data_IF_876490758844
#
_entry.id   IF_876490758844
#
_cell.length_a   1.000
_cell.length_b   1.000
_cell.length_c   1.000
_cell.angle_alpha   90.00
_cell.angle_beta   90.00
_cell.angle_gamma   90.00
#
_symmetry.space_group_name_H-M   'P 1'
#
loop_
_entity.id
_entity.type
_entity.pdbx_description
1 polymer ?
#
# COMPACT_ATOMS: atom_id res chain seq x y z
N UNK A 1 -40.74 -17.75 33.02
CA UNK A 1 -39.64 -18.44 32.22
C UNK A 1 -39.45 -17.66 31.08
N UNK A 2 -40.19 -17.55 30.14
CA UNK A 2 -40.04 -17.57 28.68
C UNK A 2 -39.27 -15.70 28.73
N UNK A 3 -40.00 -14.72 29.24
CA UNK A 3 -39.23 -13.66 29.41
C UNK A 3 -37.71 -13.65 29.87
N UNK A 4 -37.58 -14.28 30.63
CA UNK A 4 -35.85 -14.44 31.19
C UNK A 4 -35.12 -15.20 29.93
N UNK A 5 -35.80 -15.89 29.66
CA UNK A 5 -35.24 -16.84 28.00
C UNK A 5 -34.74 -15.40 26.76
N UNK A 6 -35.76 -14.51 26.80
CA UNK A 6 -35.51 -13.72 25.85
C UNK A 6 -34.81 -12.48 26.46
N UNK A 7 -34.56 -12.30 27.87
CA UNK A 7 -33.59 -11.56 27.97
C UNK A 7 -31.85 -12.36 28.07
N UNK A 8 -31.92 -13.12 28.24
CA UNK A 8 -30.47 -13.68 27.80
C UNK A 8 -30.21 -14.16 26.59
N UNK A 9 -31.64 -14.42 25.81
CA UNK A 9 -31.13 -14.15 24.19
C UNK A 9 -30.59 -13.10 23.80
N UNK A 10 -31.69 -12.12 24.09
CA UNK A 10 -30.95 -11.06 23.59
C UNK A 10 -29.48 -10.32 23.98
N UNK A 11 -29.26 -10.84 25.49
CA UNK A 11 -27.76 -11.18 25.57
C UNK A 11 -26.74 -11.01 25.36
N UNK A 12 -26.89 -12.61 25.09
CA UNK A 12 -26.01 -13.19 23.98
C UNK A 12 -26.11 -12.89 22.65
N UNK A 13 -26.56 -12.04 21.88
CA UNK A 13 -27.02 -11.61 20.47
C UNK A 13 -25.99 -10.44 20.61
N UNK A 14 -26.56 -9.55 22.16
CA UNK A 14 -25.24 -8.33 22.29
C UNK A 14 -23.92 -8.46 22.36
N UNK A 15 -23.60 -9.87 23.02
CA UNK A 15 -21.59 -10.21 23.30
C UNK A 15 -21.95 -10.82 21.95
N UNK A 16 -22.26 -10.78 20.84
CA UNK A 16 -21.85 -11.56 19.11
C UNK A 16 -21.92 -10.26 18.26
N UNK A 17 -22.02 -8.95 18.51
CA UNK A 17 -21.91 -7.76 17.64
C UNK A 17 -20.17 -8.11 18.03
N UNK A 18 -19.91 -8.10 16.58
CA UNK A 18 -18.52 -7.99 16.67
C UNK A 18 -18.19 -6.79 17.37
N UNK A 19 -17.12 -6.12 18.13
CA UNK A 19 -17.02 -5.08 18.59
C UNK A 19 -16.56 -4.22 17.39
N UNK A 20 -17.09 -2.81 17.08
CA UNK A 20 -16.80 -1.96 16.31
C UNK A 20 -15.36 -1.76 16.50
N UNK A 21 -14.85 -2.40 15.93
CA UNK A 21 -13.29 -2.63 15.74
C UNK A 21 -12.72 -1.22 15.37
N UNK A 22 -12.43 -0.05 16.15
CA UNK A 22 -11.87 1.00 15.77
C UNK A 22 -10.44 0.51 14.97
N UNK A 23 -10.26 0.67 13.76
CA UNK A 23 -9.41 0.68 13.69
C UNK A 23 -8.14 1.37 14.48
N UNK A 24 -7.69 0.53 14.82
CA UNK A 24 -6.37 0.80 15.92
C UNK A 24 -5.47 1.72 14.58
N UNK A 25 -4.92 3.20 14.76
CA UNK A 25 -4.30 3.64 14.36
C UNK A 25 -2.87 3.50 14.04
N UNK A 26 -2.18 2.83 13.11
CA UNK A 26 -0.96 1.81 12.77
C UNK A 26 0.13 2.57 14.15
N UNK A 27 0.98 1.73 15.16
CA UNK A 27 1.86 2.02 15.82
C UNK A 27 2.96 2.79 15.30
N UNK A 28 3.65 3.96 15.87
CA UNK A 28 4.67 4.66 15.48
C UNK A 28 6.07 4.22 16.06
N UNK A 29 7.08 3.16 15.28
CA UNK A 29 8.21 2.14 15.73
C UNK A 29 9.28 3.01 15.67
N UNK A 30 10.11 3.44 16.81
CA UNK A 30 11.45 4.27 16.65
C UNK A 30 12.63 2.98 16.40
N UNK A 31 13.24 2.86 15.39
CA UNK A 31 14.58 2.40 15.15
C UNK A 31 15.46 2.95 15.90
N UNK A 32 16.47 2.41 16.56
CA UNK A 32 17.69 2.20 17.58
C UNK A 32 18.96 1.54 16.91
N UNK A 33 19.85 2.66 16.41
CA UNK A 33 21.10 2.28 16.23
C UNK A 33 21.67 1.03 17.15
N UNK A 34 22.58 -0.09 16.71
CA UNK A 34 23.03 -0.54 17.65
C UNK A 34 24.10 0.23 19.24
N UNK A 35 24.08 1.52 18.61
CA UNK A 35 24.76 2.43 20.01
C UNK A 35 23.37 3.18 20.46
N UNK A 36 21.68 2.81 20.41
CA UNK A 36 21.09 3.34 20.98
C UNK A 36 20.56 4.70 20.59
N UNK A 37 21.30 5.23 19.45
CA UNK A 37 20.47 6.35 18.68
C UNK A 37 19.60 6.02 17.96
N UNK A 38 18.44 6.93 17.61
CA UNK A 38 17.47 7.28 16.82
C UNK A 38 18.61 7.18 15.50
N UNK A 39 17.95 6.32 14.66
CA UNK A 39 17.85 6.32 13.09
C UNK A 39 16.52 6.83 12.28
N UNK A 40 15.47 6.48 13.07
CA UNK A 40 13.95 7.07 11.94
C UNK A 40 13.35 6.71 12.55
N UNK A 41 11.86 6.79 12.60
CA UNK A 41 10.43 6.60 12.95
C UNK A 41 9.90 5.99 11.60
N UNK A 42 9.19 5.12 11.94
CA UNK A 42 8.27 4.16 10.96
C UNK A 42 6.65 4.40 11.53
N UNK A 43 5.57 4.49 10.98
CA UNK A 43 4.52 4.47 11.27
C UNK A 43 4.43 2.69 10.28
N UNK A 44 3.43 1.94 11.20
CA UNK A 44 3.02 0.67 10.80
C UNK A 44 3.77 -0.78 11.53
N UNK A 45 3.64 -1.86 11.38
CA UNK A 45 4.15 -3.01 11.65
C UNK A 45 5.70 -3.24 11.22
N UNK A 46 6.53 -3.09 12.72
CA UNK A 46 7.73 -3.64 12.17
C UNK A 46 8.30 -4.85 12.71
N UNK A 47 8.90 -5.44 12.04
CA UNK A 47 9.49 -6.90 12.16
C UNK A 47 10.95 -7.08 12.39
N UNK A 48 11.39 -8.03 13.30
CA UNK A 48 12.77 -8.61 13.02
C UNK A 48 12.64 -9.13 11.24
N UNK A 49 13.96 -8.62 11.47
CA UNK A 49 14.45 -8.76 9.69
C UNK A 49 13.86 -7.87 8.85
N UNK A 50 13.11 -6.89 9.29
CA UNK A 50 13.07 -5.63 8.37
C UNK A 50 14.35 -4.84 8.14
N UNK A 51 14.76 -4.41 7.15
CA UNK A 51 15.75 -3.21 6.97
C UNK A 51 15.70 -1.68 6.37
N UNK A 52 17.09 -1.27 7.01
CA UNK A 52 16.79 -0.01 6.25
C UNK A 52 18.19 0.71 5.98
N UNK A 53 17.61 1.77 4.66
CA UNK A 53 19.47 2.44 4.39
C UNK A 53 19.05 3.84 4.91
N UNK A 54 19.64 4.03 5.63
CA UNK A 54 19.83 5.61 5.73
C UNK A 54 19.61 6.80 5.01
N UNK A 55 19.69 7.86 5.33
CA UNK A 55 19.93 9.36 4.72
C UNK A 55 21.56 9.14 4.05
N UNK A 56 22.30 8.86 5.06
CA UNK A 56 24.02 8.40 4.62
C UNK A 56 24.31 7.12 4.10
N UNK A 57 23.05 6.59 3.47
CA UNK A 57 23.56 5.16 2.55
C UNK A 57 24.13 3.68 3.54
N UNK A 58 24.05 3.77 5.01
CA UNK A 58 24.13 2.86 5.85
C UNK A 58 23.35 1.94 5.93
N UNK A 59 23.81 0.70 5.54
CA UNK A 59 22.30 -0.49 6.01
C UNK A 59 22.48 -0.91 7.22
N UNK A 60 21.26 -1.30 7.99
CA UNK A 60 21.05 -1.98 9.05
C UNK A 60 19.38 -2.53 8.62
N UNK A 61 19.60 -3.62 9.72
CA UNK A 61 18.79 -4.55 9.91
C UNK A 61 18.19 -4.92 11.22
N UNK A 62 16.72 -4.74 11.05
CA UNK A 62 16.16 -5.57 12.52
C UNK A 62 16.72 -6.54 12.82
N UNK A 63 16.99 -6.16 14.78
CA UNK A 63 17.56 -7.65 14.89
C UNK A 63 16.31 -8.10 16.31
N UNK A 64 15.68 -7.14 16.93
CA UNK A 64 15.01 -7.24 18.41
C UNK A 64 13.89 -6.33 17.83
N UNK A 65 12.46 -6.33 18.42
CA UNK A 65 11.29 -5.37 18.52
C UNK A 65 10.62 -5.29 19.86
N UNK A 66 10.54 -4.61 20.38
CA UNK A 66 9.45 -4.30 21.35
C UNK A 66 8.14 -3.65 21.24
N UNK A 67 7.34 -4.58 21.33
CA UNK A 67 6.35 -3.87 20.89
C UNK A 67 5.58 -2.79 22.12
N UNK A 68 6.05 -3.54 23.26
CA UNK A 68 5.44 -2.37 24.48
C UNK A 68 5.84 -0.98 24.64
N UNK A 69 7.20 -0.47 23.92
CA UNK A 69 8.04 0.40 23.75
C UNK A 69 8.02 1.55 22.42
N UNK A 70 7.37 0.11 21.99
CA UNK A 70 7.61 0.53 20.08
C UNK A 70 8.54 1.13 19.91
N UNK A 71 9.89 0.12 20.20
CA UNK A 71 10.88 0.74 19.72
C UNK A 71 12.05 -0.75 19.10
N UNK A 72 12.27 -0.52 18.06
CA UNK A 72 13.35 -1.63 17.16
C UNK A 72 14.41 -1.35 17.10
N UNK A 73 15.19 -2.70 17.95
CA UNK A 73 16.68 -2.73 17.81
C UNK A 73 17.28 -2.84 16.61
N UNK A 74 18.64 -2.25 16.10
CA UNK A 74 19.44 -2.90 15.06
C UNK A 74 20.55 -3.07 14.90
N UNK A 75 21.19 -4.25 13.75
CA UNK A 75 22.48 -3.98 13.52
C UNK A 75 22.66 -3.34 12.34
N UNK A 76 24.41 -3.02 12.73
CA UNK A 76 24.73 -2.30 11.26
C UNK A 76 25.45 -3.54 10.37
N UNK A 77 24.84 -3.58 8.74
CA UNK A 77 25.21 -4.40 7.97
C UNK A 77 26.55 -4.00 7.23
N UNK A 78 26.46 -2.49 6.92
CA UNK A 78 27.43 -2.22 6.24
C UNK A 78 27.55 -0.92 5.48
N UNK A 79 27.79 -0.48 4.64
CA UNK A 79 26.90 0.70 3.45
C UNK A 79 26.52 -0.21 2.85
N UNK A 80 25.58 0.43 2.34
CA UNK A 80 24.51 0.38 1.45
C UNK A 80 25.56 0.12 -0.20
N UNK A 81 25.27 -0.95 -0.86
CA UNK A 81 25.91 -1.30 -2.04
C UNK A 81 24.77 -0.29 -3.19
N UNK A 82 25.20 1.24 -3.61
CA UNK A 82 24.44 1.79 -3.92
C UNK A 82 25.04 1.99 -5.58
N UNK A 83 24.42 1.83 -6.72
CA UNK A 83 24.52 1.97 -7.69
C UNK A 83 25.30 3.33 -8.04
N UNK A 84 26.09 3.42 -9.10
CA UNK A 84 27.19 4.38 -9.48
C UNK A 84 26.02 5.67 -10.49
N UNK A 85 26.03 6.54 -10.48
CA UNK A 85 25.41 7.57 -11.27
C UNK A 85 26.40 8.53 -11.58
N UNK A 86 27.80 8.89 -12.14
CA UNK A 86 28.41 9.01 -12.23
C UNK A 86 27.77 9.31 -13.85
N UNK A 87 27.18 9.13 -14.82
CA UNK A 87 26.56 9.69 -15.77
C UNK A 87 26.18 10.81 -15.81
N UNK A 88 25.81 11.30 -14.84
CA UNK A 88 24.42 12.23 -14.79
C UNK A 88 25.86 13.38 -14.68
N UNK A 89 27.01 13.18 -14.93
CA UNK A 89 28.31 14.36 -15.07
C UNK A 89 28.32 14.48 -16.66
N UNK A 90 27.87 13.87 -17.32
CA UNK A 90 28.22 13.72 -18.83
C UNK A 90 27.27 14.46 -19.35
N UNK A 91 27.69 15.57 -20.04
CA UNK A 91 27.06 16.62 -20.94
C UNK A 91 26.64 15.50 -21.84
N UNK A 92 25.36 14.98 -22.59
CA UNK A 92 24.84 13.98 -23.41
C UNK A 92 24.18 14.99 -24.27
N UNK A 93 24.74 15.38 -25.18
CA UNK A 93 24.38 15.60 -26.48
C UNK A 93 23.04 15.22 -26.85
N UNK A 94 21.56 15.60 -26.60
CA UNK A 94 21.00 14.88 -26.80
C UNK A 94 20.53 14.39 -28.30
N UNK A 95 21.41 13.24 -28.69
CA UNK A 95 20.70 12.88 -29.77
C UNK A 95 19.13 12.05 -29.65
N UNK A 96 18.40 12.15 -30.61
CA UNK A 96 17.06 12.01 -30.08
C UNK A 96 16.87 10.66 -30.67
N UNK A 97 17.16 9.61 -29.39
CA UNK A 97 16.83 8.37 -29.37
C UNK A 97 15.14 8.01 -30.00
N UNK A 98 15.21 7.44 -30.95
CA UNK A 98 14.18 6.83 -31.48
C UNK A 98 13.40 6.26 -30.12
N UNK A 99 11.84 6.96 -30.12
CA UNK A 99 10.49 6.73 -30.08
C UNK A 99 10.84 5.44 -28.40
N UNK A 100 11.43 5.40 -27.42
CA UNK A 100 11.45 5.19 -26.16
C UNK A 100 10.13 5.95 -25.41
N UNK A 101 9.03 4.82 -24.77
CA UNK A 101 8.12 5.34 -24.56
C UNK A 101 7.98 5.83 -23.32
N UNK A 102 8.35 6.97 -22.67
CA UNK A 102 8.63 7.69 -21.28
C UNK A 102 7.50 7.61 -20.28
N UNK A 103 6.42 6.45 -20.05
CA UNK A 103 5.48 6.75 -19.57
C UNK A 103 5.60 5.99 -18.53
N UNK A 104 4.94 6.32 -17.21
CA UNK A 104 4.58 6.47 -15.43
C UNK A 104 3.26 6.60 -15.30
N UNK A 105 3.67 5.76 -14.45
CA UNK A 105 1.78 5.14 -13.53
C UNK A 105 1.78 6.01 -12.43
N UNK A 106 0.75 6.54 -11.88
CA UNK A 106 0.55 7.33 -10.45
C UNK A 106 -0.50 7.26 -9.44
N UNK A 107 -0.89 6.63 -8.54
CA UNK A 107 -1.86 6.26 -7.70
C UNK A 107 -2.10 6.76 -6.46
N UNK A 108 -2.83 6.73 -5.66
CA UNK A 108 -2.88 6.58 -4.46
C UNK A 108 -3.36 5.64 -3.65
N UNK A 109 -2.91 4.66 -3.00
CA UNK A 109 -3.76 3.64 -2.24
C UNK A 109 -4.65 4.50 -0.70
N UNK A 110 -4.11 4.89 -0.21
CA UNK A 110 -4.43 5.96 0.98
C UNK A 110 -5.30 7.17 0.42
N UNK A 111 -6.23 7.10 -0.42
CA UNK A 111 -6.75 8.23 -0.98
C UNK A 111 -7.16 9.44 0.02
N UNK A 112 -7.16 8.98 1.44
CA UNK A 112 -7.87 10.11 2.10
C UNK A 112 -6.80 10.98 2.80
N UNK A 113 -5.86 10.53 2.31
CA UNK A 113 -4.24 11.04 3.17
C UNK A 113 -3.96 12.75 2.80
N UNK A 114 -3.99 13.37 3.76
CA UNK A 114 -3.91 14.67 3.78
C UNK A 114 -3.10 15.36 4.90
N UNK A 115 -2.76 17.01 4.71
CA UNK A 115 -1.94 17.79 5.94
C UNK A 115 -2.37 18.43 6.39
N UNK A 116 -2.61 18.49 8.05
CA UNK A 116 -3.36 19.50 8.92
C UNK A 116 -2.63 21.13 8.16
N UNK A 117 -2.03 21.73 8.22
CA UNK A 117 -1.33 22.72 7.30
C UNK A 117 -1.31 22.62 6.25
N UNK A 118 -2.55 23.12 5.07
CA UNK A 118 -2.71 23.46 4.00
C UNK A 118 -4.29 22.48 3.68
N UNK A 119 -4.69 21.23 4.15
CA UNK A 119 -5.86 20.96 3.92
C UNK A 119 -6.92 20.88 5.16
N UNK A 120 -6.55 21.71 6.03
CA UNK A 120 -7.08 21.70 7.56
C UNK A 120 -7.61 20.23 8.41
N UNK A 121 -6.96 19.08 8.01
CA UNK A 121 -7.26 17.80 8.64
C UNK A 121 -6.15 16.66 7.98
N UNK A 122 -6.05 16.09 8.63
CA UNK A 122 -4.98 14.91 8.65
C UNK A 122 -5.50 13.57 7.83
N UNK A 123 -6.95 13.93 7.44
CA UNK A 123 -7.62 12.65 6.64
C UNK A 123 -9.03 13.52 5.85
N UNK A 124 -9.12 13.29 4.81
CA UNK A 124 -10.54 13.80 4.05
C UNK A 124 -11.10 12.45 3.23
N UNK A 125 -12.11 11.90 4.02
CA UNK A 125 -12.92 11.01 2.81
C UNK A 125 -12.90 11.18 1.65
N UNK A 126 -13.23 12.01 0.52
CA UNK A 126 -13.86 12.64 -0.01
C UNK A 126 -12.35 12.32 -1.24
N UNK A 127 -11.83 12.91 -0.54
CA UNK A 127 -10.04 13.36 -1.35
C UNK A 127 -9.15 13.90 -0.78
N UNK A 128 -7.68 13.65 -0.50
CA UNK A 128 -6.72 13.53 0.34
C UNK A 128 -6.24 14.51 -0.62
N UNK A 129 -5.44 15.16 0.28
CA UNK A 129 -4.32 16.92 -0.04
C UNK A 129 -3.33 15.84 -0.48
N UNK A 130 -3.09 14.34 -1.01
CA UNK A 130 -2.27 13.60 -1.33
C UNK A 130 -2.21 13.23 -2.92
N UNK A 131 -3.68 13.78 -3.50
CA UNK A 131 -4.13 13.96 -5.05
C UNK A 131 -3.35 14.80 -5.43
N UNK A 132 -3.29 16.15 -5.10
CA UNK A 132 -2.40 17.12 -5.55
C UNK A 132 -1.08 17.28 -4.95
N UNK A 133 -0.86 16.19 -4.44
CA UNK A 133 1.09 15.92 -4.01
C UNK A 133 1.09 14.91 -5.94
N UNK A 134 0.39 14.22 -5.84
CA UNK A 134 -0.03 13.42 -7.30
C UNK A 134 0.14 14.33 -8.76
N UNK A 135 -0.69 15.34 -8.27
CA UNK A 135 -0.87 16.29 -9.62
C UNK A 135 0.12 16.59 -10.11
N UNK A 136 1.20 17.57 -9.21
CA UNK A 136 2.03 18.54 -9.05
C UNK A 136 3.42 17.56 -9.60
N UNK A 137 3.08 16.41 -8.76
CA UNK A 137 4.67 15.65 -9.25
C UNK A 137 4.78 15.11 -10.51
N UNK A 138 3.03 14.47 -11.09
CA UNK A 138 2.64 14.43 -12.07
C UNK A 138 3.00 14.91 -13.79
N UNK A 139 2.46 16.57 -13.17
CA UNK A 139 3.29 17.85 -13.97
C UNK A 139 4.31 17.72 -14.36
N UNK A 140 5.18 18.14 -13.28
CA UNK A 140 6.59 17.89 -13.34
C UNK A 140 7.02 16.53 -14.43
N UNK A 141 6.49 15.83 -14.47
CA UNK A 141 7.05 14.52 -14.86
C UNK A 141 6.98 14.75 -16.19
N UNK A 142 6.07 15.04 -16.85
CA UNK A 142 4.86 15.28 -18.12
C UNK A 142 6.03 16.61 -18.76
N UNK A 143 5.92 17.80 -17.87
CA UNK A 143 7.03 19.08 -18.06
C UNK A 143 8.39 17.75 -18.71
N UNK A 144 9.01 17.29 -18.07
CA UNK A 144 10.41 16.80 -18.40
C UNK A 144 10.34 15.45 -19.49
N UNK A 145 9.10 15.01 -20.32
CA UNK A 145 9.05 14.76 -21.44
C UNK A 145 8.22 13.18 -20.84
N UNK A 146 8.03 12.96 -19.85
CA UNK A 146 7.18 11.78 -19.87
C UNK A 146 5.73 11.36 -20.13
N UNK A 147 5.05 10.41 -20.55
CA UNK A 147 3.45 10.00 -20.50
C UNK A 147 3.16 10.45 -19.12
N UNK A 148 1.91 10.71 -18.35
CA UNK A 148 1.49 10.53 -17.02
C UNK A 148 0.58 9.71 -17.09
N UNK A 149 0.31 8.61 -16.89
CA UNK A 149 -0.90 7.84 -16.28
C UNK A 149 -1.57 8.06 -14.60
N UNK A 150 -2.05 8.78 -14.45
CA UNK A 150 -2.75 9.22 -13.03
C UNK A 150 -3.88 8.58 -12.69
N UNK A 151 -4.19 7.95 -11.57
CA UNK A 151 -5.19 7.65 -11.11
C UNK A 151 -5.72 8.60 -10.18
N UNK A 152 -7.13 9.09 -9.94
CA UNK A 152 -7.99 9.90 -9.22
C UNK A 152 -9.49 8.44 -8.46
N UNK A 153 -9.47 7.21 -8.62
CA UNK A 153 -9.95 6.29 -8.19
C UNK A 153 -9.52 6.23 -6.39
N UNK A 154 -10.87 6.19 -5.85
CA UNK A 154 -10.44 6.39 -4.05
C UNK A 154 -10.63 4.60 -3.44
N UNK A 155 -10.13 4.42 -2.46
CA UNK A 155 -9.85 3.31 -1.80
C UNK A 155 -10.05 3.16 -0.34
N UNK A 156 -11.05 4.08 -0.20
CA UNK A 156 -11.95 4.25 1.77
C UNK A 156 -12.39 2.57 2.10
N UNK A 157 -12.47 2.21 2.90
CA UNK A 157 -11.73 3.13 4.26
C UNK A 157 -10.25 2.84 4.22
N UNK A 158 -9.90 3.94 5.31
CA UNK A 158 -8.41 3.86 5.07
C UNK A 158 -8.05 2.80 6.38
N UNK A 159 -7.80 1.58 6.22
CA UNK A 159 -7.36 0.49 6.83
C UNK A 159 -6.79 -0.56 6.20
N UNK A 160 -6.46 -1.71 6.58
CA UNK A 160 -5.64 -2.65 6.02
C UNK A 160 -6.29 -3.26 4.72
N UNK A 161 -7.61 -3.39 4.13
CA UNK A 161 -8.18 -3.28 2.78
C UNK A 161 -7.81 -2.79 2.19
N UNK A 162 -6.88 -1.45 2.15
CA UNK A 162 -7.03 -0.19 1.18
C UNK A 162 -6.07 -1.06 0.04
N UNK A 163 -4.90 -1.46 0.54
CA UNK A 163 -4.10 -2.55 -0.52
C UNK A 163 -4.87 -2.65 -1.47
N UNK A 164 -5.28 -4.06 -0.62
CA UNK A 164 -6.58 -4.59 -1.75
C UNK A 164 -7.54 -3.98 -2.95
N UNK A 165 -8.03 -2.72 -2.42
CA UNK A 165 -8.73 -2.16 -3.23
C UNK A 165 -8.06 -1.54 -4.10
N UNK A 166 -7.00 -0.95 -3.90
CA UNK A 166 -6.33 -0.14 -4.55
C UNK A 166 -5.19 -0.83 -5.85
N UNK A 167 -5.06 -2.46 -5.78
CA UNK A 167 -4.66 -3.51 -6.51
C UNK A 167 -5.36 -2.99 -7.68
N UNK A 168 -6.86 -3.06 -8.29
CA UNK A 168 -7.76 -2.95 -8.74
C UNK A 168 -6.85 -1.94 -10.10
N UNK A 169 -6.82 -0.56 -9.31
CA UNK A 169 -6.13 0.09 -9.81
C UNK A 169 -4.73 0.43 -10.35
N UNK A 170 -4.16 -0.06 -9.76
CA UNK A 170 -2.54 -0.39 -10.25
C UNK A 170 -2.89 -1.53 -11.30
N UNK A 171 -3.16 -2.30 -11.66
CA UNK A 171 -3.16 -3.18 -12.51
C UNK A 171 -4.23 -3.07 -13.53
N UNK A 172 -4.95 -1.91 -13.34
CA UNK A 172 -5.57 -0.80 -14.27
C UNK A 172 -4.54 -0.34 -15.24
N UNK A 173 -3.69 0.49 -14.64
CA UNK A 173 -2.80 1.32 -14.90
C UNK A 173 -1.67 0.51 -15.53
N UNK A 174 -1.11 -0.72 -15.03
CA UNK A 174 -0.32 -1.44 -15.59
C UNK A 174 -0.22 -2.17 -17.11
N UNK A 175 -1.77 -2.53 -17.10
CA UNK A 175 -2.28 -2.81 -18.37
C UNK A 175 -1.64 -1.56 -19.66
N UNK A 176 -1.28 -0.11 -19.59
CA UNK A 176 -0.91 0.46 -20.02
C UNK A 176 0.85 0.56 -20.47
N UNK A 177 1.39 -0.73 -19.80
CA UNK A 177 2.79 -0.68 -20.06
C UNK A 177 3.71 -0.13 -19.52
N UNK A 178 3.80 1.07 -18.05
CA UNK A 178 4.50 2.39 -17.45
C UNK A 178 5.76 1.31 -17.51
N UNK A 179 6.74 2.46 -17.71
CA UNK A 179 8.46 2.32 -17.08
C UNK A 179 8.17 2.24 -15.87
N UNK A 180 7.62 2.47 -15.15
CA UNK A 180 7.48 2.84 -13.53
C UNK A 180 5.70 2.92 -12.75
N UNK A 181 5.54 2.60 -11.59
CA UNK A 181 4.20 2.52 -10.94
C UNK A 181 4.92 3.20 -9.58
N UNK A 182 4.26 4.76 -9.15
CA UNK A 182 4.64 5.45 -8.13
C UNK A 182 3.30 4.80 -6.93
N UNK A 183 3.33 4.17 -6.11
CA UNK A 183 2.50 4.92 -5.16
C UNK A 183 2.71 6.10 -3.86
N UNK A 184 1.60 7.27 -3.82
CA UNK A 184 1.71 8.16 -3.34
C UNK A 184 1.21 8.10 -2.11
N UNK A 185 1.98 8.28 -0.96
CA UNK A 185 1.50 8.55 0.24
C UNK A 185 2.24 9.81 1.08
N UNK A 186 1.58 9.85 1.90
CA UNK A 186 2.24 10.75 3.46
C UNK A 186 2.34 10.21 4.47
N UNK A 187 3.45 10.24 5.18
CA UNK A 187 4.25 9.17 6.71
C UNK A 187 2.82 9.77 7.64
N UNK A 188 2.77 9.17 8.43
CA UNK A 188 2.03 9.64 9.50
C UNK A 188 2.56 9.93 11.12
N UNK A 189 3.96 10.20 11.14
CA UNK A 189 5.02 10.00 11.86
C UNK A 189 4.30 11.81 12.31
N UNK A 190 4.20 11.92 14.12
CA UNK A 190 3.65 13.50 14.04
C UNK A 190 4.75 14.19 14.32
N UNK A 191 5.99 14.07 14.40
CA UNK A 191 7.01 15.23 13.96
C UNK A 191 7.55 15.32 12.90
N UNK A 192 7.10 16.95 11.97
CA UNK A 192 7.44 17.36 11.17
C UNK A 192 9.01 17.28 10.77
N UNK A 193 9.59 17.34 11.98
CA UNK A 193 10.90 17.34 11.51
C UNK A 193 12.18 16.80 10.61
N UNK A 194 11.54 15.28 11.00
CA UNK A 194 11.83 14.16 10.51
C UNK A 194 11.72 13.90 9.30
N UNK A 195 10.85 14.98 8.71
CA UNK A 195 10.74 15.30 6.52
C UNK A 195 11.34 16.86 6.78
N UNK A 196 10.88 17.61 7.53
CA UNK A 196 11.69 19.13 7.64
C UNK A 196 12.88 19.08 6.67
N UNK A 197 13.52 19.95 5.84
CA UNK A 197 14.50 20.40 4.97
C UNK A 197 14.56 21.37 4.25
N UNK A 198 16.23 21.74 4.06
CA UNK A 198 15.97 23.11 3.29
C UNK A 198 17.27 22.63 2.23
N UNK A 199 16.95 23.07 0.96
CA UNK A 199 17.52 22.61 -0.40
C UNK A 199 17.75 23.58 -1.01
N UNK A 200 18.80 24.18 -1.21
CA UNK A 200 19.03 25.33 -2.24
C UNK A 200 18.55 26.97 -1.39
N UNK A 201 18.38 26.79 -0.44
CA UNK A 201 17.80 27.92 0.73
C UNK A 201 16.51 27.69 0.30
N UNK A 202 15.49 27.27 -0.57
CA UNK A 202 14.12 27.10 0.09
C UNK A 202 13.62 25.47 1.20
N UNK A 203 12.97 25.79 2.06
CA UNK A 203 12.28 25.07 2.72
C UNK A 203 11.49 24.15 1.95
N UNK A 204 11.68 22.74 1.93
CA UNK A 204 10.73 21.56 1.65
C UNK A 204 10.83 20.09 2.30
N UNK A 205 10.16 19.39 1.94
CA UNK A 205 10.05 18.20 2.84
C UNK A 205 10.75 17.14 2.35
N UNK A 206 11.53 16.42 3.09
CA UNK A 206 12.29 15.09 2.52
C UNK A 206 10.53 13.90 2.10
N UNK A 207 11.52 13.05 1.26
CA UNK A 207 10.83 11.95 0.42
C UNK A 207 11.37 10.55 0.78
N UNK A 208 10.69 9.83 1.90
CA UNK A 208 10.92 8.42 1.90
C UNK A 208 10.61 7.39 0.94
N UNK A 209 11.71 6.18 0.65
CA UNK A 209 11.55 5.45 -0.49
C UNK A 209 10.65 3.96 0.13
N UNK A 210 9.59 3.54 0.43
CA UNK A 210 9.59 2.24 1.13
C UNK A 210 9.57 1.12 -0.33
N UNK A 211 9.62 -0.14 0.15
CA UNK A 211 9.95 -1.16 -0.58
C UNK A 211 9.61 -2.47 0.15
N UNK A 212 8.37 -3.40 -0.21
CA UNK A 212 7.68 -4.71 0.44
C UNK A 212 8.81 -5.57 0.11
N UNK A 213 9.17 -6.01 1.26
CA UNK A 213 9.88 -7.09 1.59
C UNK A 213 9.39 -8.79 1.29
N UNK A 214 7.90 -8.46 1.33
CA UNK A 214 7.20 -9.98 1.07
C UNK A 214 6.31 -10.34 -0.45
N UNK A 215 7.28 -9.77 -1.26
CA UNK A 215 6.94 -10.25 -2.77
C UNK A 215 8.11 -10.55 -3.95
N UNK A 216 7.82 -10.90 -4.70
CA UNK A 216 8.85 -11.86 -5.70
C UNK A 216 9.76 -10.52 -6.55
N UNK A 217 8.99 -9.28 -6.84
CA UNK A 217 9.70 -8.34 -7.23
C UNK A 217 10.73 -7.66 -6.13
N UNK A 218 10.92 -7.86 -5.06
CA UNK A 218 11.31 -7.57 -4.23
C UNK A 218 12.68 -6.82 -4.13
N UNK A 219 13.46 -8.03 -5.00
CA UNK A 219 14.73 -7.18 -5.42
C UNK A 219 15.22 -6.06 -6.53
N UNK A 220 13.97 -6.23 -7.83
CA UNK A 220 14.02 -5.42 -8.52
C UNK A 220 13.91 -3.88 -7.89
N UNK A 221 12.41 -4.30 -7.35
CA UNK A 221 12.04 -2.89 -6.55
C UNK A 221 12.61 -2.06 -5.55
N UNK A 222 13.77 -3.11 -5.04
CA UNK A 222 14.60 -2.57 -4.19
C UNK A 222 16.02 -1.95 -5.10
N UNK A 223 16.49 -2.43 -5.72
CA UNK A 223 17.45 -1.89 -7.21
C UNK A 223 17.20 -0.78 -7.50
N UNK A 224 15.74 -0.36 -7.89
CA UNK A 224 15.19 0.84 -8.27
C UNK A 224 15.21 1.70 -7.21
N UNK A 225 14.85 1.38 -6.26
CA UNK A 225 14.58 2.63 -5.39
C UNK A 225 15.64 3.02 -4.70
N UNK A 226 17.47 2.18 -4.77
CA UNK A 226 18.69 2.52 -4.65
C UNK A 226 19.10 3.39 -6.21
N UNK A 227 19.03 3.30 -7.19
CA UNK A 227 18.92 4.17 -7.94
C UNK A 227 18.28 5.24 -8.16
N UNK A 228 17.01 5.59 -7.64
CA UNK A 228 16.16 6.79 -7.36
C UNK A 228 16.55 7.36 -6.27
N UNK A 229 17.40 6.74 -4.83
CA UNK A 229 18.48 7.84 -4.13
C UNK A 229 19.52 7.71 -4.48
N UNK A 230 20.38 7.03 -5.21
CA UNK A 230 21.67 7.61 -5.69
C UNK A 230 21.65 8.83 -6.34
N UNK A 231 20.89 8.73 -7.86
CA UNK A 231 20.28 10.20 -8.46
C UNK A 231 20.05 11.08 -7.79
N UNK A 232 19.03 10.80 -6.58
CA UNK A 232 18.42 11.97 -5.47
C UNK A 232 19.75 12.51 -4.53
N UNK A 233 20.42 11.66 -3.88
CA UNK A 233 21.71 12.03 -3.01
C UNK A 233 22.71 12.67 -4.45
N UNK A 234 23.13 12.77 -5.41
CA UNK A 234 23.93 13.77 -6.13
C UNK A 234 23.31 14.87 -6.71
N UNK A 235 21.93 14.86 -7.22
CA UNK A 235 21.04 16.00 -7.82
C UNK A 235 20.96 16.82 -6.67
N UNK A 236 19.91 16.88 -5.84
CA UNK A 236 19.37 17.11 -4.77
C UNK A 236 19.15 16.55 -2.68
N UNK A 237 20.59 16.38 -2.55
CA UNK A 237 21.47 16.21 -1.48
C UNK A 237 20.22 16.26 -0.20
N UNK A 238 19.88 15.13 0.69
CA UNK A 238 19.18 15.24 1.90
C UNK A 238 17.52 15.27 0.83
N UNK A 239 17.13 15.46 -0.10
CA UNK A 239 15.70 15.43 -0.88
C UNK A 239 14.94 13.55 -0.10
N UNK A 240 16.12 12.77 -0.27
CA UNK A 240 15.77 11.20 -0.31
C UNK A 240 16.02 11.51 1.39
N UNK A 241 14.82 10.71 2.07
CA UNK A 241 14.76 10.51 3.57
C UNK A 241 15.72 9.50 4.11
N UNK A 242 15.57 8.31 3.34
CA UNK A 242 15.75 7.09 3.50
C UNK A 242 15.26 6.21 2.13
N UNK A 243 15.59 4.74 2.81
CA UNK A 243 14.96 3.45 1.90
C UNK A 243 14.31 2.46 3.30
N UNK A 244 13.29 2.09 2.97
CA UNK A 244 12.92 1.60 4.65
C UNK A 244 12.10 -0.01 3.35
N UNK A 245 12.84 -0.96 4.26
CA UNK A 245 12.08 -2.31 3.63
C UNK A 245 11.45 -2.77 4.69
N UNK A 246 9.92 -3.16 4.78
CA UNK A 246 9.17 -3.47 5.30
C UNK A 246 8.28 -5.14 5.07
N UNK A 247 7.64 -5.54 6.08
CA UNK A 247 7.12 -6.63 5.63
C UNK A 247 6.15 -6.80 4.57
N UNK A 248 5.50 -5.70 4.25
CA UNK A 248 4.04 -5.58 3.50
C UNK A 248 4.10 -5.67 2.02
N UNK A 249 3.35 -6.20 1.10
CA UNK A 249 3.78 -6.54 -0.53
C UNK A 249 3.40 -5.14 -1.12
N UNK A 250 2.34 -4.16 -0.65
CA UNK A 250 2.03 -2.53 -1.27
C UNK A 250 1.71 -2.55 -2.73
N UNK A 251 1.15 -3.70 -3.36
CA UNK A 251 1.23 -3.86 -4.51
C UNK A 251 2.31 -4.29 -5.48
N UNK A 252 3.47 -4.16 -4.73
CA UNK A 252 4.89 -4.05 -6.09
C UNK A 252 5.07 -5.21 -6.06
N UNK A 253 4.44 -6.32 -6.07
CA UNK A 253 4.37 -7.38 -6.42
C UNK A 253 3.85 -8.09 -8.18
N UNK A 254 3.62 -6.64 -8.71
CA UNK A 254 2.68 -6.71 -9.25
C UNK A 254 3.79 -5.76 -10.81
N UNK A 255 4.74 -5.41 -10.03
CA UNK A 255 5.73 -4.55 -11.13
C UNK A 255 7.39 -4.64 -10.80
N UNK A 256 8.40 -4.52 -11.45
CA UNK A 256 9.54 -4.66 -10.74
C UNK A 256 10.13 -3.43 -10.77
N UNK A 257 9.35 -1.99 -11.17
CA UNK A 257 9.84 -0.88 -11.03
C UNK A 257 9.05 -0.19 -10.09
N UNK A 258 8.35 -0.83 -8.77
CA UNK A 258 7.21 -0.20 -8.38
C UNK A 258 7.72 0.12 -6.63
N UNK A 259 7.36 1.53 -6.60
CA UNK A 259 8.45 2.07 -5.32
C UNK A 259 7.22 2.93 -4.49
N UNK A 260 6.86 2.56 -3.38
CA UNK A 260 6.24 3.62 -2.85
C UNK A 260 6.73 4.65 -2.30
N UNK A 261 6.09 6.23 -1.93
CA UNK A 261 6.82 7.46 -2.03
C UNK A 261 5.99 8.22 -0.92
N UNK A 262 6.47 8.38 0.46
CA UNK A 262 6.24 8.84 1.50
C UNK A 262 6.48 10.81 1.39
N UNK A 263 5.59 11.40 0.64
CA UNK A 263 5.50 12.81 0.90
C UNK A 263 5.60 13.62 1.39
N UNK A 264 6.27 13.58 2.89
CA UNK A 264 6.50 14.17 4.26
C UNK A 264 5.44 13.35 5.12
N UNK A 265 5.36 14.55 5.85
CA UNK A 265 4.30 13.72 6.93
C UNK A 265 2.92 15.19 7.14
N UNK A 266 1.68 14.29 8.18
CA UNK A 266 0.57 15.09 8.32
C UNK A 266 0.80 16.46 9.10
N UNK A 267 1.44 16.47 9.81
CA UNK A 267 1.78 17.76 10.57
C UNK A 267 2.73 18.69 9.80
N UNK A 268 3.63 18.39 8.35
CA UNK A 268 4.33 19.41 7.85
C UNK A 268 3.70 20.06 7.12
N UNK A 269 3.32 20.82 6.46
CA UNK A 269 3.25 21.76 5.60
C UNK A 269 2.97 21.53 4.49
N UNK A 270 1.75 21.14 3.59
CA UNK A 270 1.46 21.14 2.59
C UNK A 270 2.01 21.92 1.17
N UNK A 271 2.23 23.13 1.53
CA UNK A 271 3.25 23.77 0.87
C UNK A 271 4.87 23.52 0.58
N UNK A 272 5.40 23.07 1.70
CA UNK A 272 6.93 22.58 1.67
C UNK A 272 6.66 21.09 1.14
N UNK A 273 5.70 20.12 1.33
CA UNK A 273 5.84 19.29 0.59
C UNK A 273 5.44 19.16 -0.98
N UNK A 274 4.52 20.15 -1.32
CA UNK A 274 4.31 20.78 -3.10
C UNK A 274 5.69 21.01 -3.88
N UNK A 275 6.61 21.93 -2.92
CA UNK A 275 7.69 22.34 -3.21
C UNK A 275 8.89 21.12 -3.75
N UNK A 276 8.55 19.94 -2.86
CA UNK A 276 9.87 19.04 -3.28
C UNK A 276 9.32 18.14 -4.04
N UNK A 277 8.15 18.25 -5.18
CA UNK A 277 7.59 17.70 -6.11
C UNK A 277 8.08 17.75 -7.07
N UNK A 278 9.05 18.99 -7.53
CA UNK A 278 9.55 19.49 -8.88
C UNK A 278 10.99 18.40 -8.57
N UNK A 279 11.91 18.60 -7.55
CA UNK A 279 13.35 18.27 -7.12
C UNK A 279 12.96 16.48 -7.71
N UNK A 280 11.94 16.26 -6.84
CA UNK A 280 11.62 14.57 -6.75
C UNK A 280 11.24 13.87 -7.97
N UNK A 281 10.52 14.81 -9.29
CA UNK A 281 9.85 14.23 -10.35
C UNK A 281 11.69 14.24 -11.44
N UNK A 282 12.20 14.95 -11.08
CA UNK A 282 13.62 15.30 -12.07
C UNK A 282 14.46 13.87 -11.17
N UNK A 283 14.59 13.61 -10.10
CA UNK A 283 15.28 12.36 -9.71
C UNK A 283 14.70 11.07 -9.87
N UNK A 284 13.25 11.04 -10.17
CA UNK A 284 12.58 10.03 -10.44
C UNK A 284 12.78 9.52 -12.45
N UNK A 285 12.15 10.94 -13.14
CA UNK A 285 12.80 10.90 -14.48
C UNK A 285 14.16 10.56 -14.47
N UNK A 286 15.22 11.07 -14.22
CA UNK A 286 16.37 10.99 -14.52
C UNK A 286 16.92 9.21 -14.02
N UNK A 287 16.48 8.61 -12.74
CA UNK A 287 16.87 7.65 -12.45
C UNK A 287 16.25 6.54 -13.45
N UNK A 288 14.95 6.82 -14.49
CA UNK A 288 14.10 5.89 -15.51
C UNK A 288 14.99 6.07 -16.56
N UNK A 289 15.59 7.00 -17.28
CA UNK A 289 15.80 7.50 -18.41
C UNK A 289 16.87 8.29 -18.81
N UNK A 290 17.29 8.94 -17.61
CA UNK A 290 18.97 9.61 -17.59
C UNK A 290 20.48 9.21 -18.00
N UNK A 291 19.99 7.92 -17.86
CA UNK A 291 21.45 6.79 -18.16
C UNK A 291 21.41 6.05 -19.71
N UNK A 292 20.60 6.55 -20.64
CA UNK A 292 20.20 5.79 -22.06
C UNK A 292 21.19 6.64 -23.15
N UNK A 293 22.62 6.37 -22.93
CA UNK A 293 23.41 6.17 -23.89
C UNK A 293 23.47 5.22 -24.18
N UNK A 294 23.39 4.31 -24.91
CA UNK A 294 23.50 2.90 -24.94
C UNK A 294 25.04 2.53 -24.78
N UNK A 295 24.97 1.65 -23.44
CA UNK A 295 25.79 0.41 -23.03
C UNK A 295 25.59 -0.19 -21.68
N UNK A 296 25.28 -1.07 -21.71
CA UNK A 296 25.53 -1.92 -20.64
C UNK A 296 25.52 -1.53 -18.94
N UNK A 297 24.32 -1.33 -18.57
CA UNK A 297 23.57 -0.90 -17.18
C UNK A 297 22.33 -1.94 -16.66
N UNK A 298 21.29 -1.64 -17.95
CA UNK A 298 20.07 -2.19 -17.75
C UNK A 298 20.52 -3.83 -17.76
N UNK A 299 20.80 -4.52 -17.33
CA UNK A 299 20.66 -5.69 -17.05
C UNK A 299 19.32 -6.60 -17.93
N UNK A 300 19.09 -6.55 -18.97
CA UNK A 300 17.82 -6.96 -19.06
C UNK A 300 16.72 -7.44 -18.45
N UNK A 301 16.08 -6.88 -17.24
CA UNK A 301 14.72 -7.84 -16.94
C UNK A 301 13.92 -7.66 -18.08
N UNK A 302 14.13 -7.77 -18.77
CA UNK A 302 13.23 -8.17 -20.20
C UNK A 302 12.45 -9.68 -19.49
N UNK A 303 11.47 -9.73 -18.81
CA UNK A 303 10.68 -10.73 -18.18
C UNK A 303 9.26 -10.46 -17.53
N UNK A 304 8.91 -9.43 -18.84
CA UNK A 304 7.66 -9.55 -19.01
C UNK A 304 7.23 -10.57 -19.11
N UNK A 305 6.61 -11.53 -18.44
CA UNK A 305 5.73 -12.71 -18.81
C UNK A 305 4.50 -11.51 -19.02
N UNK A 306 3.53 -11.74 -19.70
CA UNK A 306 2.40 -11.03 -20.12
C UNK A 306 1.10 -11.14 -19.51
N UNK A 307 0.67 -10.12 -18.44
CA UNK A 307 -0.06 -10.16 -17.53
C UNK A 307 -1.45 -11.10 -17.85
N UNK A 308 -1.16 -11.69 -19.10
CA UNK A 308 -2.26 -12.73 -19.53
C UNK A 308 -2.93 -14.12 -18.77
N UNK A 309 -2.19 -14.48 -17.78
CA UNK A 309 -2.78 -15.75 -16.98
C UNK A 309 -2.38 -15.45 -15.65
N UNK A 310 -2.89 -14.40 -14.57
CA UNK A 310 -3.21 -14.84 -13.45
C UNK A 310 -4.58 -15.10 -13.37
N UNK A 311 -4.66 -16.59 -12.45
CA UNK A 311 -6.26 -16.84 -12.81
C UNK A 311 -6.75 -15.61 -11.33
N UNK A 312 -8.11 -15.08 -11.67
CA UNK A 312 -8.42 -14.60 -10.23
C UNK A 312 -8.90 -14.97 -9.11
N UNK A 313 -8.32 -16.02 -9.03
CA UNK A 313 -8.64 -17.48 -7.62
C UNK A 313 -7.29 -17.98 -7.45
N UNK A 314 -6.73 -17.47 -6.62
CA UNK A 314 -5.74 -18.13 -5.74
C UNK A 314 -5.50 -16.92 -4.26
N UNK A 315 -6.44 -16.52 -3.76
CA UNK A 315 -6.39 -15.48 -2.47
C UNK A 315 -7.07 -15.83 -1.54
N UNK A 316 -8.15 -17.02 -1.63
CA UNK A 316 -8.96 -17.75 -0.69
C UNK A 316 -8.82 -18.57 -0.20
N UNK A 317 -7.55 -18.89 0.97
CA UNK A 317 -7.68 -19.37 2.34
C UNK A 317 -7.99 -18.20 3.36
N UNK A 318 -9.12 -18.24 2.63
CA UNK A 318 -10.18 -17.93 3.78
C UNK A 318 -10.25 -18.66 4.58
N UNK A 319 -10.56 -18.61 5.93
CA UNK A 319 -10.16 -19.94 6.78
C UNK A 319 -11.85 -20.64 6.61
N UNK A 320 -11.52 -21.87 7.19
CA UNK A 320 -12.75 -22.83 7.22
C UNK A 320 -13.30 -22.34 8.19
N UNK A 321 -13.64 -20.75 8.84
CA UNK A 321 -14.24 -20.21 9.89
C UNK A 321 -15.34 -20.23 9.39
N UNK A 322 -15.47 -19.65 8.45
CA UNK A 322 -16.64 -18.81 8.15
C UNK A 322 -18.11 -19.95 7.57
N UNK A 323 -17.36 -21.88 7.31
CA UNK A 323 -18.01 -22.49 6.59
C UNK A 323 -18.60 -23.11 7.93
N UNK A 324 -17.44 -23.30 9.08
CA UNK A 324 -17.97 -23.66 10.87
C UNK A 324 -19.19 -22.70 10.86
N UNK A 325 -18.88 -21.40 10.97
CA UNK A 325 -20.12 -20.17 11.45
C UNK A 325 -21.05 -20.70 11.16
N UNK A 326 -21.73 -20.74 9.42
CA UNK A 326 -22.62 -21.29 8.37
C UNK A 326 -23.10 -22.41 8.97
N UNK A 327 -22.11 -23.64 9.41
CA UNK A 327 -22.75 -25.23 9.66
C UNK A 327 -23.26 -24.66 11.19
N UNK A 328 -22.64 -23.89 12.31
CA UNK A 328 -22.93 -23.98 13.87
C UNK A 328 -24.72 -23.14 13.26
N UNK A 329 -24.51 -21.89 12.98
CA UNK A 329 -26.03 -21.64 12.53
C UNK A 329 -27.33 -22.02 11.88
N UNK A 330 -27.09 -23.08 10.99
CA UNK A 330 -27.75 -24.08 10.87
C UNK A 330 -28.31 -25.28 11.32
N UNK A 331 -27.07 -25.62 12.43
CA UNK A 331 -27.43 -26.37 13.45
C UNK A 331 -27.87 -25.98 14.67
N UNK A 332 -27.96 -24.71 15.41
CA UNK A 332 -28.52 -24.15 15.72
C UNK A 332 -29.71 -23.48 15.42
N UNK A 333 -30.10 -23.26 14.20
CA UNK A 333 -31.87 -22.61 13.77
C UNK A 333 -31.95 -24.28 13.83
N UNK A 334 -31.70 -25.52 13.47
CA UNK A 334 -32.63 -26.78 13.39
C UNK A 334 -32.47 -27.17 14.70
N UNK A 335 -31.45 -27.15 15.73
CA UNK A 335 -32.27 -27.41 16.76
C UNK A 335 -33.12 -26.62 17.84
N UNK A 336 -33.29 -25.37 17.43
CA UNK A 336 -34.11 -24.51 17.74
C UNK A 336 -35.28 -24.88 17.14
N UNK A 337 -35.65 -24.98 15.97
CA UNK A 337 -36.87 -25.69 15.77
C UNK A 337 -37.46 -27.01 15.75
N UNK A 338 -36.15 -28.20 16.08
CA UNK A 338 -36.75 -28.84 17.04
C UNK A 338 -36.96 -28.93 18.19
N UNK A 339 -36.60 -28.26 19.10
CA UNK A 339 -36.80 -27.94 20.34
C UNK A 339 -38.34 -27.24 20.67
N UNK A 340 -38.45 -25.93 19.72
CA UNK A 340 -39.76 -25.13 19.63
C UNK A 340 -40.59 -26.08 19.10
N UNK A 341 -41.12 -26.92 18.59
CA UNK A 341 -42.04 -27.74 18.01
C UNK A 341 -42.10 -29.01 18.81
N UNK A 342 -41.69 -29.54 19.97
CA UNK A 342 -42.10 -30.46 20.51
C UNK A 342 -41.73 -31.73 20.53
N UNK A 343 -40.03 -32.04 19.58
CA UNK A 343 -39.78 -33.10 19.05
C UNK A 343 -40.45 -34.00 18.01
N UNK A 344 -40.23 -35.29 18.54
CA UNK A 344 -40.39 -36.19 16.99
C UNK A 344 -41.91 -35.62 16.56
N UNK A 345 -42.52 -35.05 17.14
CA UNK A 345 -44.18 -34.78 16.16
C UNK A 345 -43.92 -33.98 15.11
N UNK A 346 -42.93 -32.98 15.26
CA UNK A 346 -43.36 -31.84 14.43
C UNK A 346 -42.42 -31.96 13.05
N UNK A 347 -41.43 -32.63 13.08
CA UNK A 347 -40.59 -33.60 11.44
C UNK A 347 -41.72 -33.50 10.59
N UNK A 348 -42.96 -34.25 11.23
CA UNK A 348 -43.69 -34.46 9.63
C UNK A 348 -44.64 -32.98 9.50
N UNK A 349 -44.67 -32.46 10.02
CA UNK A 349 -45.30 -30.96 9.47
C UNK A 349 -44.51 -30.05 8.84
N UNK A 350 -42.81 -29.92 9.49
CA UNK A 350 -42.03 -29.47 8.65
C UNK A 350 -41.73 -29.39 6.97
N UNK A 351 -41.81 -31.05 6.87
CA UNK A 351 -41.87 -31.83 5.31
C UNK A 351 -43.18 -31.12 4.73
N UNK A 352 -43.95 -31.01 4.77
CA UNK A 352 -45.18 -30.74 4.22
C UNK A 352 -45.03 -29.57 3.75
N UNK A 353 -44.75 -28.04 4.80
CA UNK A 353 -44.73 -26.66 5.05
C UNK A 353 -43.04 -27.05 3.44
N UNK A 354 -42.52 -27.82 3.53
CA UNK A 354 -40.84 -27.39 2.57
C UNK A 354 -41.49 -27.61 1.33
N UNK A 355 -42.53 -28.79 1.08
CA UNK A 355 -43.48 -29.44 -0.21
C UNK A 355 -43.75 -28.62 -0.85
N UNK A 356 -44.86 -27.54 -0.05
CA UNK A 356 -45.34 -26.05 -0.37
C UNK A 356 -44.68 -25.25 -1.22
N UNK A 357 -43.28 -24.85 -0.66
CA UNK A 357 -42.44 -23.80 -0.59
C UNK A 357 -41.78 -24.06 -1.76
N UNK A 358 -41.50 -25.28 -2.56
CA UNK A 358 -40.42 -26.06 -3.73
C UNK A 358 -41.74 -25.67 -5.03
N UNK A 359 -43.03 -26.75 -4.20
CA UNK A 359 -43.94 -26.53 -5.84
C UNK A 359 -44.41 -25.58 -6.92
N UNK A 360 -44.00 -24.62 -5.65
CA UNK A 360 -44.66 -22.82 -6.56
C UNK A 360 -43.36 -22.53 -7.47
N UNK A 361 -42.39 -22.89 -7.96
CA UNK A 361 -40.95 -22.44 -8.52
C UNK A 361 -41.14 -23.65 -10.15
N UNK A 362 -41.81 -24.13 -10.18
CA UNK A 362 -41.35 -25.23 -11.05
C UNK A 362 -42.93 -25.29 -11.81
N UNK A 363 -43.76 -24.72 -11.82
CA UNK A 363 -45.16 -24.78 -12.54
C UNK A 363 -44.90 -24.55 -14.01
N UNK A 364 -44.86 -25.46 -14.86
CA UNK A 364 -44.73 -25.11 -16.38
C UNK A 364 -45.55 -24.95 -17.04
N UNK A 365 -45.71 -24.35 -18.00
CA UNK A 365 -46.91 -23.40 -18.84
C UNK A 365 -47.14 -25.00 -19.77
N UNK A 366 -48.79 -25.32 -19.57
CA UNK A 366 -49.22 -26.28 -20.68
C UNK A 366 -50.13 -25.24 -21.95
N UNK A 367 -49.88 -25.72 -22.73
CA UNK A 367 -50.24 -24.99 -24.05
C UNK A 367 -51.53 -25.70 -24.01
N UNK A 368 -52.81 -25.17 -24.29
CA UNK A 368 -53.90 -26.26 -24.95
C UNK A 368 -54.35 -25.59 -25.82
N UNK A 369 -54.70 -25.81 -27.04
CA UNK A 369 -55.18 -25.92 -28.36
C UNK A 369 -56.15 -24.17 -28.64
#
# INVERSE_FOLDING_TARGET
MKKVIAILLLAALCCCLPGLSRAEEPEIYTLLSPKGKVLTRYQGQCEKGDEYISGDNKHYRVTEVDESAHTARTELIGDADMPDVGWLDQVVDATPVSAVTRKIALYCTHSDESYIEGDGTQSSEKRGGIYDVAAKFGARLEELGATVERSEETHHPHDAGAYRRSRQTAVKLLKSQPNAIFDLHRDGIPDPEEYAVTIGGEKMSKVRLLVGKSNQNKEANLSFAKQIKAVGDKLYPKLIKDIYMGKGTYNQDLAPRSVLLEFGTHTLSKERVLRSTGPMAEVCYKALFGGVTGSAGASDVSGSKSAENVPADQSNKGSGAAVWIILALLLGVGLFAFLSTGGRGGLGKWKDSLGEMTGGFFGGRRRDK
#
